data_IF_562146125227
#
_entry.id   IF_562146125227
#
_cell.length_a   1.000
_cell.length_b   1.000
_cell.length_c   1.000
_cell.angle_alpha   90.00
_cell.angle_beta   90.00
_cell.angle_gamma   90.00
#
_symmetry.space_group_name_H-M   'P 1'
#
loop_
_entity.id
_entity.type
_entity.pdbx_description
1 polymer ?
#
# COMPACT_ATOMS: atom_id res chain seq x y z
N UNK A 1 -26.63 0.34 22.47
CA UNK A 1 -27.23 0.32 20.83
C UNK A 1 -26.45 -0.12 20.21
N UNK A 2 -26.75 -1.63 20.07
CA UNK A 2 -25.45 -2.26 18.77
C UNK A 2 -25.47 -1.57 17.18
N UNK A 3 -24.36 -1.41 16.70
CA UNK A 3 -23.92 -1.07 15.91
C UNK A 3 -24.49 -2.39 14.81
N UNK A 4 -25.15 -2.53 13.44
CA UNK A 4 -25.30 -3.26 13.04
C UNK A 4 -24.50 -3.48 11.19
N UNK A 5 -23.33 -3.99 11.37
CA UNK A 5 -23.13 -3.72 10.01
C UNK A 5 -23.67 -4.97 8.78
N UNK A 6 -23.84 -4.46 7.95
CA UNK A 6 -24.36 -4.82 7.36
C UNK A 6 -23.84 -5.74 6.01
N UNK A 7 -24.25 -6.91 5.16
CA UNK A 7 -23.90 -8.25 4.69
C UNK A 7 -22.44 -7.31 3.80
N UNK A 8 -22.88 -6.46 2.69
CA UNK A 8 -21.53 -5.40 2.09
C UNK A 8 -20.29 -5.36 2.54
N UNK A 9 -20.24 -5.02 3.94
CA UNK A 9 -19.04 -4.62 4.35
C UNK A 9 -17.90 -6.10 4.33
N UNK A 10 -19.07 -6.78 3.94
CA UNK A 10 -17.60 -7.88 3.71
C UNK A 10 -16.55 -7.73 2.94
N UNK A 11 -16.93 -6.66 1.93
CA UNK A 11 -16.30 -6.96 0.43
C UNK A 11 -15.04 -5.66 1.16
N UNK A 12 -15.26 -4.55 2.18
CA UNK A 12 -14.26 -3.88 2.84
C UNK A 12 -13.36 -4.59 3.37
N UNK A 13 -13.49 -5.93 4.34
CA UNK A 13 -12.71 -6.90 4.51
C UNK A 13 -12.14 -7.29 3.42
N UNK A 14 -12.69 -8.21 2.43
CA UNK A 14 -11.68 -9.09 1.40
C UNK A 14 -10.66 -7.80 0.77
N UNK A 15 -11.30 -6.50 0.45
CA UNK A 15 -9.97 -5.51 0.02
C UNK A 15 -9.22 -5.29 1.21
N UNK A 16 -9.39 -5.19 2.75
CA UNK A 16 -8.46 -5.11 3.68
C UNK A 16 -7.44 -5.92 3.60
N UNK A 17 -7.94 -7.79 3.35
CA UNK A 17 -7.10 -9.01 3.46
C UNK A 17 -6.20 -8.87 2.09
N UNK A 18 -7.11 -8.18 0.74
CA UNK A 18 -5.94 -7.90 -0.15
C UNK A 18 -4.98 -7.34 -0.11
N UNK A 19 -4.93 -6.13 0.28
CA UNK A 19 -4.02 -5.08 0.51
C UNK A 19 -3.28 -5.19 1.94
N UNK A 20 -3.15 -5.81 2.64
CA UNK A 20 -2.55 -6.54 3.91
C UNK A 20 -1.62 -7.63 2.58
N UNK A 21 -2.07 -8.87 2.51
CA UNK A 21 -1.78 -9.81 1.57
C UNK A 21 -0.46 -9.25 0.63
N UNK A 22 -0.85 -7.71 -0.03
CA UNK A 22 0.33 -7.08 -0.95
C UNK A 22 1.00 -7.09 -0.42
N UNK A 23 0.91 -6.30 0.94
CA UNK A 23 2.07 -5.32 1.50
C UNK A 23 2.87 -6.42 2.22
N UNK A 24 2.54 -8.21 2.38
CA UNK A 24 3.44 -9.22 2.90
C UNK A 24 4.12 -9.37 2.01
N UNK A 25 3.65 -9.75 0.88
CA UNK A 25 3.96 -10.60 -0.43
C UNK A 25 5.32 -9.24 -1.20
N UNK A 26 5.48 -7.97 -0.87
CA UNK A 26 5.70 -6.84 -1.07
C UNK A 26 7.15 -7.02 0.53
N UNK A 27 7.11 -7.21 1.30
CA UNK A 27 8.24 -7.52 2.71
C UNK A 27 9.04 -8.71 2.29
N UNK A 28 8.41 -9.69 1.79
CA UNK A 28 8.82 -11.41 0.92
C UNK A 28 9.68 -10.95 -0.24
N UNK A 29 9.47 -9.96 -1.28
CA UNK A 29 10.55 -9.77 -1.96
C UNK A 29 11.88 -9.24 -1.44
N UNK A 30 11.93 -7.96 -0.47
CA UNK A 30 12.80 -7.91 0.22
C UNK A 30 13.60 -8.47 0.99
N UNK A 31 13.00 -10.08 1.42
CA UNK A 31 13.60 -10.93 2.05
C UNK A 31 14.75 -11.85 0.92
N UNK A 32 14.32 -11.92 -0.61
CA UNK A 32 13.91 -12.77 -1.59
C UNK A 32 15.48 -12.18 -1.70
N UNK A 33 15.21 -10.81 -2.33
CA UNK A 33 16.47 -9.59 -2.56
C UNK A 33 17.61 -9.76 -1.95
N UNK A 34 17.58 -9.89 -0.21
CA UNK A 34 18.92 -9.92 1.09
C UNK A 34 18.80 -11.20 0.40
N UNK A 35 18.38 -12.19 0.17
CA UNK A 35 19.28 -13.63 -0.27
C UNK A 35 19.96 -13.67 -1.85
N UNK A 36 19.42 -13.31 -2.54
CA UNK A 36 20.24 -12.59 -4.00
C UNK A 36 20.79 -11.86 -3.93
N UNK A 37 21.58 -10.80 -3.10
CA UNK A 37 22.19 -10.18 -3.29
C UNK A 37 23.20 -10.10 -2.26
N UNK A 38 23.06 -11.19 -1.41
CA UNK A 38 23.99 -11.40 0.07
C UNK A 38 23.80 -10.08 1.24
N UNK A 39 22.44 -9.25 1.04
CA UNK A 39 23.04 -8.14 1.95
C UNK A 39 22.19 -8.63 3.53
N UNK A 40 22.66 -9.10 4.39
CA UNK A 40 22.87 -9.41 5.73
C UNK A 40 21.75 -8.19 6.36
N UNK A 41 21.21 -8.66 7.60
CA UNK A 41 21.06 -7.66 8.33
C UNK A 41 22.01 -6.96 9.05
N UNK A 42 22.20 -5.93 9.87
CA UNK A 42 21.10 -5.65 10.03
C UNK A 42 20.38 -4.02 8.87
N UNK A 43 21.60 -4.35 7.40
CA UNK A 43 21.81 -3.36 6.86
C UNK A 43 20.36 -2.93 5.85
N UNK A 44 20.58 -1.80 5.66
CA UNK A 44 19.14 -1.54 4.76
C UNK A 44 19.35 -0.71 3.74
N UNK A 45 20.46 -1.37 2.94
CA UNK A 45 20.69 -0.55 1.86
C UNK A 45 22.17 0.64 1.25
N UNK A 46 22.22 0.51 2.99
CA UNK A 46 23.36 2.17 2.96
C UNK A 46 24.54 1.69 3.92
N UNK A 47 24.53 -0.10 4.37
CA UNK A 47 25.43 -0.42 5.13
C UNK A 47 26.65 -1.23 4.59
N UNK A 48 27.56 -1.47 5.41
CA UNK A 48 28.60 -2.76 5.04
C UNK A 48 28.85 -3.44 4.17
N UNK A 49 27.15 -3.98 4.43
CA UNK A 49 26.59 -5.60 3.31
C UNK A 49 26.24 -4.94 1.61
N UNK A 50 25.26 -3.73 1.40
CA UNK A 50 25.58 -2.68 0.50
C UNK A 50 26.65 -2.59 -0.69
N UNK A 51 27.52 -2.02 0.76
CA UNK A 51 28.76 -1.21 0.06
C UNK A 51 29.66 -2.40 -0.75
N UNK A 52 29.85 -3.23 -0.83
CA UNK A 52 30.14 -4.67 -1.51
C UNK A 52 29.60 -4.73 -2.90
N UNK A 53 28.24 -3.85 -3.36
CA UNK A 53 27.42 -4.39 -4.21
C UNK A 53 28.07 -3.83 -5.64
N UNK A 54 27.67 -3.84 -6.61
CA UNK A 54 27.89 -3.26 -7.99
C UNK A 54 27.00 -2.06 -7.96
N UNK A 55 27.10 -1.00 -8.23
CA UNK A 55 25.92 0.29 -8.05
C UNK A 55 24.53 -0.48 -8.74
N UNK A 56 24.86 -1.30 -9.88
CA UNK A 56 23.49 -1.24 -10.67
C UNK A 56 22.90 -2.62 -9.27
N UNK A 57 23.78 -3.74 -8.93
CA UNK A 57 23.28 -4.56 -8.18
C UNK A 57 22.51 -3.28 -6.72
N UNK A 58 23.46 -2.65 -6.03
CA UNK A 58 22.95 -1.67 -5.15
C UNK A 58 21.42 -0.87 -5.57
N UNK A 59 21.60 -0.53 -6.76
CA UNK A 59 20.50 0.47 -7.35
C UNK A 59 19.25 -0.63 -7.05
N UNK A 60 19.07 -1.86 -7.42
CA UNK A 60 18.76 -2.80 -7.78
C UNK A 60 17.83 -3.14 -6.52
N UNK A 61 18.57 -3.51 -5.75
CA UNK A 61 18.35 -3.99 -4.29
C UNK A 61 17.51 -2.81 -3.46
N UNK A 62 17.78 -1.43 -3.59
CA UNK A 62 17.60 -0.72 -3.13
C UNK A 62 15.99 0.05 -3.48
N UNK A 63 15.78 -0.24 -4.83
CA UNK A 63 14.61 -0.06 -5.64
C UNK A 63 13.43 -1.08 -5.04
N UNK A 64 13.48 -1.97 -4.82
CA UNK A 64 12.96 -3.21 -4.59
C UNK A 64 12.73 -2.93 -3.09
N UNK A 65 13.45 -3.14 -1.82
CA UNK A 65 13.17 -2.28 -0.71
C UNK A 65 12.46 -1.18 -0.65
N UNK A 66 12.61 0.03 -1.02
CA UNK A 66 11.64 1.05 -1.34
C UNK A 66 10.19 0.83 -1.24
N UNK A 67 9.97 -0.11 -2.50
CA UNK A 67 8.69 -0.43 -2.59
C UNK A 67 8.03 -1.07 -1.57
N UNK A 68 8.52 -1.64 -0.25
CA UNK A 68 8.19 -2.71 0.39
C UNK A 68 8.16 -1.28 1.69
N UNK A 69 8.87 -0.66 1.84
CA UNK A 69 9.58 0.40 2.49
C UNK A 69 7.66 1.41 2.59
N UNK A 70 7.77 2.04 1.21
CA UNK A 70 6.79 2.72 1.33
C UNK A 70 5.31 2.50 1.38
N UNK A 71 5.42 0.97 1.34
CA UNK A 71 4.14 0.41 0.80
C UNK A 71 3.86 -0.03 2.88
N UNK A 72 4.56 -0.27 3.60
CA UNK A 72 4.56 0.04 5.06
C UNK A 72 3.96 0.97 5.60
N UNK A 73 4.45 2.22 4.98
CA UNK A 73 4.62 3.56 5.32
C UNK A 73 3.12 4.06 5.54
N UNK A 74 2.19 3.55 4.35
CA UNK A 74 0.53 4.20 3.17
C UNK A 74 -0.31 2.91 4.06
N UNK A 75 0.31 1.64 4.75
CA UNK A 75 -0.26 0.53 4.94
C UNK A 75 -1.73 1.16 5.91
N UNK A 76 -1.48 1.61 7.04
CA UNK A 76 -1.96 1.96 8.32
C UNK A 76 -3.49 2.82 7.82
N UNK A 77 -2.67 3.82 6.87
CA UNK A 77 -3.86 5.13 6.82
C UNK A 77 -4.49 4.23 5.56
N UNK A 78 -4.10 3.43 4.85
CA UNK A 78 -5.27 2.81 3.64
C UNK A 78 -6.04 2.48 4.43
N UNK A 79 -5.97 1.01 5.13
CA UNK A 79 -6.58 0.49 5.89
C UNK A 79 -7.83 1.06 6.69
N UNK A 80 -7.63 1.87 7.68
CA UNK A 80 -7.71 2.47 8.60
C UNK A 80 -9.46 3.38 7.62
N UNK A 81 -8.65 4.50 7.04
CA UNK A 81 -9.97 5.10 5.76
C UNK A 81 -10.68 4.11 5.15
N UNK A 82 -10.34 3.24 4.21
CA UNK A 82 -11.21 1.95 3.60
C UNK A 82 -12.43 1.48 4.97
N UNK A 83 -11.42 1.08 5.81
CA UNK A 83 -12.76 0.30 7.25
C UNK A 83 -13.83 1.61 7.64
N UNK A 84 -13.47 2.80 7.55
CA UNK A 84 -14.21 4.01 7.67
C UNK A 84 -14.95 4.35 6.81
N UNK A 85 -14.89 4.63 5.47
CA UNK A 85 -15.70 4.74 4.34
C UNK A 85 -16.29 3.31 4.04
N UNK A 86 -15.80 2.48 4.33
CA UNK A 86 -16.97 1.09 4.46
C UNK A 86 -18.10 1.17 4.59
N UNK A 87 -18.03 1.97 6.40
CA UNK A 87 -19.00 1.74 7.58
C UNK A 87 -20.15 2.86 6.77
N UNK A 88 -20.16 3.42 5.83
CA UNK A 88 -20.81 4.50 5.25
C UNK A 88 -21.48 4.14 4.24
N UNK A 89 -20.24 3.37 3.22
CA UNK A 89 -20.35 3.10 1.64
C UNK A 89 -19.46 2.23 1.22
N UNK A 90 -20.26 0.84 1.88
CA UNK A 90 -19.10 -0.34 1.35
C UNK A 90 -18.68 -0.84 0.24
N UNK A 91 -19.24 -1.01 -0.59
CA UNK A 91 -19.10 -1.16 -2.35
C UNK A 91 -17.98 0.02 -2.85
N UNK A 92 -18.58 1.07 -3.28
CA UNK A 92 -17.61 2.26 -3.31
C UNK A 92 -16.58 1.97 -2.53
N UNK A 93 -16.24 2.00 -1.26
CA UNK A 93 -14.56 1.73 -0.65
C UNK A 93 -14.21 0.74 -0.86
N UNK A 94 -14.85 -0.49 -0.92
CA UNK A 94 -14.20 -1.70 -1.59
C UNK A 94 -13.86 -1.69 -3.20
N UNK A 95 -14.12 -1.04 -4.10
CA UNK A 95 -13.82 -0.95 -5.41
C UNK A 95 -12.48 0.27 -5.14
N UNK A 96 -12.29 1.20 -4.34
CA UNK A 96 -11.18 1.77 -4.07
C UNK A 96 -10.18 1.33 -3.53
N UNK A 97 -10.57 0.34 -1.99
CA UNK A 97 -9.27 -0.29 -2.00
C UNK A 97 -8.60 -1.85 -2.79
N UNK A 98 -9.64 -1.98 -4.20
CA UNK A 98 -9.41 -2.88 -5.71
C UNK A 98 -8.44 -1.98 -6.12
N UNK A 99 -8.73 -0.44 -6.74
CA UNK A 99 -8.08 0.47 -7.35
C UNK A 99 -6.81 0.78 -6.76
N UNK A 100 -6.46 0.97 -5.21
CA UNK A 100 -5.44 0.92 -4.90
C UNK A 100 -4.44 -0.41 -4.73
N UNK A 101 -4.90 -1.46 -4.63
CA UNK A 101 -3.94 -2.53 -4.94
C UNK A 101 -3.16 -2.41 -6.13
N UNK A 102 -4.28 -2.37 -7.32
CA UNK A 102 -3.70 -2.40 -8.60
C UNK A 102 -2.72 -1.33 -9.09
N UNK A 103 -2.95 0.38 -8.32
CA UNK A 103 -2.45 1.16 -8.62
C UNK A 103 -0.79 0.81 -7.45
N UNK A 104 -1.13 0.29 -6.29
CA UNK A 104 0.30 -0.42 -5.58
C UNK A 104 0.91 -1.63 -6.48
N UNK A 105 0.43 -2.18 -7.18
CA UNK A 105 1.26 -3.08 -7.89
C UNK A 105 1.98 -2.42 -9.35
N UNK A 106 1.09 -1.59 -9.83
CA UNK A 106 1.75 -0.80 -11.52
C UNK A 106 3.35 -0.09 -10.59
N UNK A 107 2.52 0.60 -9.10
CA UNK A 107 3.83 1.33 -8.61
C UNK A 107 5.04 0.64 -8.40
N UNK A 108 4.91 -0.85 -7.58
CA UNK A 108 6.28 -1.84 -7.46
C UNK A 108 7.02 -1.94 -8.58
N UNK A 109 5.76 -2.81 -9.83
CA UNK A 109 6.22 -3.02 -11.07
C UNK A 109 7.00 -1.90 -11.43
N UNK A 110 6.77 -0.65 -11.79
CA UNK A 110 7.19 0.75 -12.52
C UNK A 110 8.52 1.48 -11.95
N UNK A 111 8.54 1.36 -10.25
CA UNK A 111 9.56 1.53 -9.23
C UNK A 111 10.89 0.38 -9.53
N UNK A 112 10.67 -0.72 -9.72
CA UNK A 112 11.74 -2.03 -9.60
C UNK A 112 12.16 -1.64 -11.17
N UNK A 113 11.51 -0.97 -12.29
CA UNK A 113 12.08 -1.20 -13.62
C UNK A 113 12.85 -0.02 -13.63
N UNK A 114 12.25 0.89 -13.56
CA UNK A 114 12.45 2.45 -13.86
C UNK A 114 12.96 3.28 -12.41
N UNK A 115 13.12 2.89 -11.68
CA UNK A 115 13.98 3.48 -9.96
C UNK A 115 12.69 4.96 -10.27
N UNK A 116 12.67 5.93 -9.66
CA UNK A 116 12.24 6.44 -8.84
C UNK A 116 11.45 7.29 -9.84
N UNK A 117 11.41 7.60 -10.96
CA UNK A 117 10.74 8.10 -12.03
C UNK A 117 9.07 6.89 -12.39
N UNK A 118 10.30 5.51 -12.48
CA UNK A 118 9.08 4.51 -12.97
C UNK A 118 8.30 4.52 -11.80
N UNK A 119 8.06 4.71 -10.78
CA UNK A 119 6.78 5.04 -9.52
C UNK A 119 5.12 5.92 -10.38
N UNK A 120 5.65 6.80 -11.61
CA UNK A 120 4.40 7.53 -11.15
C UNK A 120 3.57 6.37 -12.39
N UNK A 121 3.90 4.94 -13.19
CA UNK A 121 2.74 3.89 -13.58
C UNK A 121 2.00 3.62 -12.49
N UNK A 122 1.99 3.88 -10.94
CA UNK A 122 0.86 3.74 -10.56
C UNK A 122 0.72 4.64 -9.31
N UNK A 123 1.60 5.51 -8.50
CA UNK A 123 1.43 6.55 -7.70
C UNK A 123 0.17 7.37 -7.55
N UNK A 124 -0.02 7.60 -8.48
CA UNK A 124 -1.32 8.42 -9.07
C UNK A 124 -2.63 7.65 -8.39
N UNK A 125 -2.73 6.45 -9.33
CA UNK A 125 -3.81 5.93 -8.65
C UNK A 125 -4.29 5.36 -7.53
N UNK A 126 -2.57 4.98 -6.87
CA UNK A 126 -3.04 4.51 -5.48
C UNK A 126 -3.56 5.57 -4.74
N UNK A 127 -2.81 7.13 -4.52
CA UNK A 127 -3.19 8.47 -4.01
C UNK A 127 -4.62 9.08 -4.45
N UNK A 128 -4.93 8.81 -5.26
CA UNK A 128 -6.31 9.46 -5.78
C UNK A 128 -7.29 8.38 -5.09
N UNK A 129 -7.33 7.08 -5.34
CA UNK A 129 -7.86 6.12 -4.52
C UNK A 129 -8.06 6.33 -2.80
N UNK A 130 -6.80 6.41 -2.13
CA UNK A 130 -6.40 7.16 -0.65
C UNK A 130 -7.42 8.28 -1.07
N UNK A 131 -7.12 9.55 -1.43
CA UNK A 131 -7.92 10.51 -1.26
C UNK A 131 -9.17 10.53 -1.21
N UNK A 132 -9.65 9.24 -2.24
CA UNK A 132 -11.22 9.08 -2.29
C UNK A 132 -11.73 8.39 -1.47
N UNK A 133 -10.97 7.39 -0.40
CA UNK A 133 -11.42 7.02 0.45
C UNK A 133 -11.30 8.19 1.90
N UNK A 134 -11.00 8.85 1.98
CA UNK A 134 -10.51 9.66 3.04
C UNK A 134 -11.75 10.83 2.98
N UNK A 135 -12.35 10.96 1.75
CA UNK A 135 -12.93 12.25 1.39
C UNK A 135 -14.14 11.24 1.91
N UNK A 136 -14.83 10.22 1.70
CA UNK A 136 -15.93 9.95 1.77
C UNK A 136 -15.81 9.34 3.31
N UNK A 137 -15.17 9.28 3.76
CA UNK A 137 -15.36 8.90 5.52
C UNK A 137 -15.12 10.22 6.27
N UNK A 138 -14.88 11.20 5.79
CA UNK A 138 -14.26 12.25 6.58
C UNK A 138 -16.31 13.10 6.03
N UNK A 139 -16.53 12.91 4.46
CA UNK A 139 -17.58 13.69 4.25
C UNK A 139 -18.73 13.24 4.73
N UNK A 140 -18.80 11.67 4.84
CA UNK A 140 -20.53 11.12 5.63
C UNK A 140 -20.24 11.40 7.29
N UNK A 141 -19.29 10.98 7.21
CA UNK A 141 -19.59 11.57 9.10
C UNK A 141 -19.60 12.72 9.55
N UNK A 142 -19.06 13.94 8.89
CA UNK A 142 -19.59 15.50 9.02
C UNK A 142 -21.19 15.78 8.98
N UNK A 143 -21.62 14.75 7.55
CA UNK A 143 -23.41 14.74 7.32
C UNK A 143 -24.07 14.44 8.32
N UNK A 144 -23.61 13.02 8.74
CA UNK A 144 -24.14 12.26 9.76
C UNK A 144 -24.11 12.55 11.18
N UNK A 145 -23.29 13.46 11.65
CA UNK A 145 -22.98 13.90 12.68
C UNK A 145 -22.80 15.12 12.99
N UNK A 146 -23.08 16.46 12.07
CA UNK A 146 -22.82 18.00 12.34
C UNK A 146 -24.07 17.91 11.77
N UNK A 147 -24.52 17.90 10.94
CA UNK A 147 -25.29 18.81 9.81
C UNK A 147 -26.63 17.67 10.05
N UNK A 148 -27.28 16.72 10.86
CA UNK A 148 -28.09 15.82 11.03
C UNK A 148 -29.10 16.48 12.05
#
# INVERSE_FOLDING_TARGET
MAIVIGANFGYCVLAAVGISAQCFLAGMSVTLARKKYKVAYPDNGGGRFSDKLSDKDWIEFNNIKRVSDNYSENIGMVLSMLLCAGLFQPILAASLGGTFILGKLAYGIGYIKGGPKGRMLGAPVAALSFFALTFIAGYNAAITTIFA
#
